data_IF_969635225237
#
_entry.id   IF_969635225237
#
_cell.length_a   1.000
_cell.length_b   1.000
_cell.length_c   1.000
_cell.angle_alpha   90.00
_cell.angle_beta   90.00
_cell.angle_gamma   90.00
#
_symmetry.space_group_name_H-M   'P 1'
#
loop_
_entity.id
_entity.type
_entity.pdbx_description
1 polymer ?
#
# COMPACT_ATOMS: atom_id res chain seq x y z
N UNK A 1 2.32 -0.18 -10.65
CA UNK A 1 3.89 0.43 -10.52
C UNK A 1 4.65 -0.21 -11.44
N UNK A 2 5.90 0.47 -12.08
CA UNK A 2 6.88 -0.53 -12.88
C UNK A 2 8.22 -1.01 -11.78
N UNK A 3 8.38 -1.89 -12.70
CA UNK A 3 9.58 -2.83 -11.85
C UNK A 3 10.85 -1.59 -11.50
N UNK A 4 11.26 -0.32 -12.60
CA UNK A 4 12.11 0.37 -11.82
C UNK A 4 11.33 0.95 -10.39
N UNK A 5 10.59 1.40 -10.46
CA UNK A 5 10.07 2.53 -9.59
C UNK A 5 10.10 1.45 -8.10
N UNK A 6 9.73 0.32 -8.06
CA UNK A 6 9.82 -0.41 -7.20
C UNK A 6 11.11 -0.54 -6.57
N UNK A 7 11.94 -0.46 -7.53
CA UNK A 7 13.72 -0.68 -7.15
C UNK A 7 14.11 -0.17 -6.32
N UNK A 8 13.50 1.62 -6.85
CA UNK A 8 13.99 2.57 -5.84
C UNK A 8 13.07 2.92 -3.98
N UNK A 9 11.63 2.63 -4.67
CA UNK A 9 10.92 3.15 -3.02
C UNK A 9 11.19 1.72 -2.36
N UNK A 10 11.65 0.45 -2.88
CA UNK A 10 11.84 -0.51 -1.65
C UNK A 10 12.58 -0.75 -0.91
N UNK A 11 13.63 0.32 -1.08
CA UNK A 11 14.70 0.41 0.03
C UNK A 11 14.63 1.66 0.62
N UNK A 12 13.40 2.54 1.05
CA UNK A 12 12.82 3.43 1.91
C UNK A 12 12.20 2.81 2.74
N UNK A 13 10.89 1.57 2.07
CA UNK A 13 10.24 0.48 3.18
C UNK A 13 10.84 -0.12 3.98
N UNK A 14 9.85 0.30 5.45
CA UNK A 14 10.37 -0.64 6.35
C UNK A 14 10.12 -1.85 6.40
N UNK A 15 11.01 -2.80 6.86
CA UNK A 15 10.97 -4.40 7.19
C UNK A 15 9.25 -4.52 7.29
N UNK A 16 8.22 -5.50 6.40
CA UNK A 16 7.09 -5.68 6.89
C UNK A 16 7.41 -6.94 8.40
N UNK A 17 6.92 -6.43 9.03
CA UNK A 17 6.79 -7.01 10.39
C UNK A 17 5.79 -8.05 9.92
N UNK A 18 6.22 -9.53 9.72
CA UNK A 18 4.76 -10.45 9.81
C UNK A 18 3.85 -10.41 11.00
N UNK A 19 2.89 -9.89 10.93
CA UNK A 19 1.42 -9.67 12.11
C UNK A 19 0.77 -10.59 11.20
N UNK A 20 0.00 -11.90 11.22
CA UNK A 20 -1.03 -12.85 10.79
C UNK A 20 -1.41 -12.33 10.00
N UNK A 21 -1.08 -11.54 9.08
CA UNK A 21 -1.29 -11.71 7.40
C UNK A 21 -0.60 -12.04 6.57
N UNK A 22 -0.95 -12.81 5.90
CA UNK A 22 -0.23 -13.54 4.64
C UNK A 22 0.27 -12.62 4.23
N UNK A 23 1.64 -13.38 3.61
CA UNK A 23 2.83 -12.16 2.98
C UNK A 23 2.60 -11.48 2.02
N UNK A 24 1.67 -10.42 1.96
CA UNK A 24 1.63 -8.97 1.41
C UNK A 24 2.78 -8.70 1.28
N UNK A 25 3.39 -8.60 0.45
CA UNK A 25 4.77 -7.95 -0.24
C UNK A 25 4.18 -6.76 0.31
N UNK A 26 5.22 -5.68 0.50
CA UNK A 26 5.05 -4.33 -0.17
C UNK A 26 4.70 -3.99 -1.55
N UNK A 27 5.10 -4.77 -2.61
CA UNK A 27 4.85 -3.89 -3.75
C UNK A 27 3.31 -4.32 -3.99
N UNK A 28 2.61 -5.39 -3.47
CA UNK A 28 1.18 -5.63 -3.72
C UNK A 28 0.35 -4.40 -2.74
N UNK A 29 1.15 -3.77 -1.56
CA UNK A 29 0.21 -2.84 -1.15
C UNK A 29 0.08 -2.00 -1.63
N UNK A 30 1.32 -0.84 -2.38
CA UNK A 30 1.49 -0.14 -3.18
C UNK A 30 0.91 -0.07 -4.37
N UNK A 31 1.07 -1.24 -5.01
CA UNK A 31 0.24 -1.37 -6.63
C UNK A 31 -1.32 -1.17 -6.17
N UNK A 32 -2.14 -1.47 -4.82
CA UNK A 32 -3.32 -1.63 -4.60
C UNK A 32 -3.66 -0.24 -3.91
N UNK A 33 -2.84 0.92 -3.73
CA UNK A 33 -2.85 2.43 -3.46
C UNK A 33 -2.86 2.79 -4.49
N UNK A 34 -1.50 2.69 -5.27
CA UNK A 34 -1.91 3.41 -6.74
C UNK A 34 -3.03 3.03 -7.59
N UNK A 35 -3.47 2.34 -7.58
CA UNK A 35 -4.58 1.72 -8.17
C UNK A 35 -5.70 2.51 -7.41
N UNK A 36 -6.20 2.22 -6.45
CA UNK A 36 -7.58 3.10 -5.62
C UNK A 36 -7.06 4.73 -6.11
N UNK A 37 -5.92 5.32 -6.16
CA UNK A 37 -5.87 6.79 -6.09
C UNK A 37 -5.91 7.28 -7.83
N UNK A 38 -5.53 5.85 -8.92
CA UNK A 38 -5.55 6.83 -9.96
C UNK A 38 -6.90 6.46 -10.55
N UNK A 39 -7.11 5.28 -10.27
CA UNK A 39 -9.05 5.22 -11.03
C UNK A 39 -9.95 6.38 -10.35
N UNK A 40 -9.68 6.77 -8.83
CA UNK A 40 -10.37 7.34 -8.21
C UNK A 40 -11.80 6.25 -7.68
N UNK A 41 -11.64 5.28 -7.99
CA UNK A 41 -12.77 4.07 -7.75
C UNK A 41 -12.28 3.96 -6.06
N UNK A 42 -13.47 4.01 -5.27
CA UNK A 42 -13.88 3.66 -3.89
C UNK A 42 -12.80 2.49 -3.79
N UNK A 43 -11.95 2.30 -2.68
CA UNK A 43 -11.46 1.56 -1.91
C UNK A 43 -12.44 0.04 -2.18
N UNK A 44 -13.28 0.56 -2.00
CA UNK A 44 -14.44 -1.10 -2.02
C UNK A 44 -14.88 -1.50 -3.30
N UNK A 45 -14.54 -0.86 -4.51
CA UNK A 45 -14.63 -1.24 -5.35
C UNK A 45 -13.31 -1.77 -6.29
N UNK A 46 -12.34 -2.04 -5.55
CA UNK A 46 -10.98 -3.09 -5.60
C UNK A 46 -11.49 -3.72 -6.30
N UNK A 47 -10.75 -4.78 -7.24
CA UNK A 47 -11.33 -5.93 -7.93
C UNK A 47 -10.56 -7.06 -6.73
N UNK A 48 -11.89 -8.25 -6.32
CA UNK A 48 -11.05 -9.16 -5.24
C UNK A 48 -9.54 -9.37 -5.24
N UNK A 49 -9.33 -9.55 -6.47
CA UNK A 49 -8.24 -10.28 -6.73
C UNK A 49 -6.86 -9.43 -6.03
N UNK A 50 -7.11 -8.16 -5.73
CA UNK A 50 -5.94 -7.33 -4.55
C UNK A 50 -6.59 -7.67 -3.10
N UNK A 51 -7.38 -8.80 -2.95
CA UNK A 51 -7.82 -8.91 -1.64
C UNK A 51 -8.08 -8.13 -0.65
N UNK A 52 -7.96 -8.29 0.71
CA UNK A 52 -8.97 -6.98 1.51
C UNK A 52 -8.13 -5.90 1.42
N UNK A 53 -8.98 -4.55 0.67
CA UNK A 53 -8.89 -3.16 1.05
C UNK A 53 -8.49 -2.73 1.82
N UNK A 54 -9.10 -3.47 2.77
CA UNK A 54 -9.18 -2.84 4.08
C UNK A 54 -7.35 -2.51 4.43
N UNK A 55 -6.36 -3.26 4.15
CA UNK A 55 -5.04 -3.70 4.22
C UNK A 55 -4.59 -2.38 3.55
N UNK A 56 -5.01 -1.63 2.37
CA UNK A 56 -4.03 -1.03 1.98
C UNK A 56 -4.34 0.28 2.38
N UNK A 57 -6.00 0.28 2.15
CA UNK A 57 -6.46 1.81 3.51
C UNK A 57 -5.88 1.92 4.73
N UNK A 58 -5.40 1.04 5.33
CA UNK A 58 -4.65 1.25 6.08
C UNK A 58 -3.75 1.41 6.33
N UNK A 59 -2.93 1.28 5.48
CA UNK A 59 -0.85 1.82 5.47
C UNK A 59 -1.55 2.69 4.49
N UNK A 60 -2.85 3.39 3.67
CA UNK A 60 -2.54 4.90 3.26
C UNK A 60 -3.05 5.80 4.44
N UNK A 61 -3.41 5.49 5.17
CA UNK A 61 -4.12 6.16 6.24
C UNK A 61 -2.80 6.08 6.89
N UNK A 62 -2.03 5.70 7.45
CA UNK A 62 -0.94 5.37 8.42
C UNK A 62 0.28 6.35 7.53
N UNK A 63 0.75 6.47 6.43
CA UNK A 63 1.14 7.30 5.81
C UNK A 63 0.77 8.13 5.60
N UNK A 64 -0.80 8.59 5.32
CA UNK A 64 -1.16 9.74 5.50
C UNK A 64 -1.03 10.52 6.71
N UNK A 65 -1.31 9.89 7.89
CA UNK A 65 -0.83 10.17 9.42
C UNK A 65 0.71 10.58 9.54
N UNK A 66 1.24 10.36 8.98
CA UNK A 66 2.46 9.76 9.33
C UNK A 66 3.18 11.26 8.03
N UNK A 67 2.81 12.10 7.48
CA UNK A 67 3.49 13.25 7.06
C UNK A 67 4.26 13.89 7.89
N UNK A 68 5.13 14.79 7.29
CA UNK A 68 5.68 15.90 8.33
C UNK A 68 4.79 16.56 9.50
N UNK A 69 4.82 15.96 10.67
CA UNK A 69 3.97 16.57 11.36
C UNK A 69 3.75 15.94 13.31
N UNK A 70 4.84 15.19 13.42
CA UNK A 70 5.13 15.10 14.52
C UNK A 70 7.00 15.33 14.65
N UNK A 71 6.91 17.17 15.03
CA UNK A 71 8.04 16.80 16.25
C UNK A 71 8.17 15.80 17.58
#
# INVERSE_FOLDING_TARGET
MTYAEWQVIKRFLPALKPRGHKEIGWRRILDGIFCGNKEGCQWRALPKEFGKWQLYYHYFRLWRMDGPGRG
#
